data_IF_380560057354
#
_entry.id   IF_380560057354
#
_cell.length_a   1.000
_cell.length_b   1.000
_cell.length_c   1.000
_cell.angle_alpha   90.00
_cell.angle_beta   90.00
_cell.angle_gamma   90.00
#
_symmetry.space_group_name_H-M   'P 1'
#
loop_
_entity.id
_entity.type
_entity.pdbx_description
1 polymer ?
#
# COMPACT_ATOMS: atom_id res chain seq x y z
N UNK A 1 15.07 20.50 -16.45
CA UNK A 1 15.63 20.94 -17.68
C UNK A 1 16.11 19.06 -18.24
N UNK A 2 15.03 18.89 -19.37
CA UNK A 2 15.92 18.18 -20.51
C UNK A 2 16.68 18.56 -21.66
N UNK A 3 17.56 17.72 -21.93
CA UNK A 3 18.35 18.09 -23.04
C UNK A 3 17.70 18.39 -24.13
N UNK A 4 17.88 20.18 -24.40
CA UNK A 4 17.51 20.49 -26.45
C UNK A 4 18.61 19.58 -26.99
N UNK A 5 18.13 18.66 -27.69
CA UNK A 5 18.78 17.70 -28.68
C UNK A 5 18.29 17.72 -30.02
N UNK A 6 18.77 17.93 -30.87
CA UNK A 6 18.32 17.75 -32.24
C UNK A 6 18.53 16.20 -32.64
N UNK A 7 17.64 15.26 -32.89
CA UNK A 7 17.61 14.18 -33.21
C UNK A 7 16.97 13.59 -35.02
N UNK A 8 17.15 14.09 -35.94
CA UNK A 8 16.52 13.81 -37.33
C UNK A 8 17.98 12.25 -37.50
N UNK A 9 17.41 11.42 -37.34
CA UNK A 9 17.58 9.59 -38.12
C UNK A 9 17.81 8.63 -37.34
N UNK A 10 17.32 8.52 -35.95
CA UNK A 10 17.42 7.62 -34.68
C UNK A 10 16.12 7.20 -34.56
N UNK A 11 15.49 6.14 -33.98
CA UNK A 11 14.31 5.96 -33.34
C UNK A 11 15.02 6.14 -31.66
N UNK A 12 15.10 7.66 -30.99
CA UNK A 12 15.54 7.99 -30.47
C UNK A 12 15.14 7.40 -28.70
N UNK A 13 15.89 6.11 -28.21
CA UNK A 13 14.91 5.72 -27.37
C UNK A 13 15.16 6.91 -25.77
N UNK A 14 13.85 6.70 -25.75
CA UNK A 14 14.09 7.83 -24.43
C UNK A 14 14.01 6.90 -22.97
N UNK A 15 14.75 6.95 -22.20
CA UNK A 15 15.03 6.22 -21.04
C UNK A 15 14.51 7.21 -19.81
N UNK A 16 13.52 6.59 -18.63
CA UNK A 16 12.98 6.86 -17.71
C UNK A 16 13.45 6.23 -16.26
N UNK A 17 13.55 7.10 -15.59
CA UNK A 17 13.79 6.67 -14.15
C UNK A 17 12.80 6.93 -12.84
N UNK A 18 12.50 6.09 -12.25
CA UNK A 18 11.19 5.72 -10.99
C UNK A 18 11.97 6.83 -9.66
N UNK A 19 11.27 7.64 -9.53
CA UNK A 19 11.87 8.43 -8.06
C UNK A 19 10.98 7.68 -7.38
N UNK A 20 10.25 6.69 -7.33
CA UNK A 20 9.37 6.07 -6.11
C UNK A 20 9.81 4.90 -6.49
N UNK A 21 9.31 4.20 -5.54
CA UNK A 21 8.99 2.32 -5.43
C UNK A 21 8.04 1.74 -6.72
N UNK A 22 8.96 1.41 -7.73
CA UNK A 22 7.98 0.77 -8.80
C UNK A 22 6.72 -0.25 -8.10
N UNK A 23 5.37 -0.54 -8.97
CA UNK A 23 4.79 -1.51 -8.49
C UNK A 23 5.26 -2.69 -9.00
N UNK A 24 5.19 -4.19 -8.61
CA UNK A 24 5.68 -5.46 -8.91
C UNK A 24 7.12 -5.45 -8.98
N UNK A 25 8.23 -4.56 -8.14
CA UNK A 25 9.68 -5.29 -8.15
C UNK A 25 9.73 -6.13 -6.77
N UNK A 26 10.33 -7.24 -6.80
CA UNK A 26 10.15 -8.49 -6.05
C UNK A 26 10.70 -7.84 -4.46
N UNK A 27 11.78 -6.76 -4.19
CA UNK A 27 12.04 -6.13 -3.29
C UNK A 27 11.09 -5.47 -2.54
N UNK A 28 9.88 -4.94 -3.37
CA UNK A 28 9.28 -4.17 -2.63
C UNK A 28 8.14 -4.47 -1.57
N UNK A 29 7.66 -5.70 -1.97
CA UNK A 29 6.53 -6.40 -0.84
C UNK A 29 7.88 -6.27 0.57
N UNK A 30 9.15 -6.50 0.93
CA UNK A 30 9.58 -6.20 2.13
C UNK A 30 10.05 -4.90 2.29
N UNK A 31 10.23 -4.38 1.43
CA UNK A 31 10.64 -2.83 2.39
C UNK A 31 9.88 -2.10 2.45
N UNK A 32 8.17 -2.15 1.40
CA UNK A 32 6.91 -2.09 2.21
C UNK A 32 6.78 -2.25 3.48
N UNK A 33 6.83 -3.55 3.75
CA UNK A 33 6.09 -4.25 5.02
C UNK A 33 7.04 -3.86 5.73
N UNK A 34 8.10 -3.61 6.14
CA UNK A 34 9.34 -2.89 7.43
C UNK A 34 8.67 -1.66 7.17
N UNK A 35 8.72 -0.26 6.28
CA UNK A 35 7.83 0.79 6.00
C UNK A 35 6.60 1.28 7.10
N UNK A 36 5.96 0.02 6.41
CA UNK A 36 4.46 0.39 7.55
C UNK A 36 4.45 -0.15 9.21
N UNK A 37 5.21 -1.24 9.45
CA UNK A 37 5.58 -1.70 10.42
C UNK A 37 5.92 -0.52 11.59
N UNK A 38 8.05 -0.12 10.63
CA UNK A 38 7.93 1.35 11.27
C UNK A 38 7.13 2.19 11.74
N UNK A 39 6.41 2.85 10.93
CA UNK A 39 5.29 4.01 10.86
C UNK A 39 4.27 3.55 11.63
N UNK A 40 3.85 1.84 11.79
CA UNK A 40 2.81 1.70 12.91
C UNK A 40 3.06 1.96 14.92
N UNK A 41 4.51 1.43 14.34
CA UNK A 41 5.34 1.29 15.52
C UNK A 41 5.34 3.02 16.13
N UNK A 42 5.65 3.62 15.87
CA UNK A 42 5.46 5.01 15.96
C UNK A 42 4.05 6.09 15.71
N UNK A 43 2.88 5.54 16.29
CA UNK A 43 1.67 5.55 15.62
C UNK A 43 1.08 5.11 17.14
N UNK A 44 1.51 5.08 18.38
CA UNK A 44 1.75 4.94 19.90
C UNK A 44 1.07 3.01 20.12
N UNK A 45 1.57 3.02 21.09
CA UNK A 45 0.82 1.61 22.22
C UNK A 45 -0.07 1.10 22.01
N UNK A 46 -1.42 2.15 21.75
CA UNK A 46 -2.63 1.83 22.18
C UNK A 46 -3.69 1.30 21.13
N UNK A 47 -2.80 1.23 19.87
CA UNK A 47 -3.04 0.35 18.52
C UNK A 47 -3.07 -1.00 18.55
N UNK A 48 -2.81 -1.81 19.44
CA UNK A 48 -2.31 -3.26 18.83
C UNK A 48 -3.25 -3.99 18.11
N UNK A 49 -4.63 -3.53 18.23
CA UNK A 49 -5.23 -4.37 16.75
C UNK A 49 -5.30 -3.79 15.53
N UNK A 50 -4.60 -2.50 15.59
CA UNK A 50 -3.91 -2.12 14.06
C UNK A 50 -2.50 -3.01 13.63
N UNK A 51 -2.08 -2.93 14.61
CA UNK A 51 -0.43 -4.01 14.35
C UNK A 51 -0.68 -4.85 14.01
N UNK A 52 -1.49 -5.61 14.54
CA UNK A 52 -1.28 -7.17 14.20
C UNK A 52 -2.56 -7.29 13.36
N UNK A 53 -3.34 -6.13 12.17
CA UNK A 53 -4.31 -6.09 10.84
C UNK A 53 -3.65 -6.12 10.29
N UNK A 54 -2.23 -5.38 10.46
CA UNK A 54 -1.84 -4.61 9.80
C UNK A 54 -0.60 -6.30 8.94
N UNK A 55 0.33 -6.97 9.99
CA UNK A 55 1.04 -7.27 10.21
C UNK A 55 0.49 -8.91 9.73
N UNK A 56 -1.11 -9.34 9.74
CA UNK A 56 -1.71 -10.87 9.11
C UNK A 56 -2.07 -10.35 7.98
N UNK A 57 -2.73 -9.59 7.91
CA UNK A 57 -3.48 -8.85 6.70
C UNK A 57 -3.11 -8.39 5.18
N UNK A 58 -1.94 -7.47 5.96
CA UNK A 58 -1.28 -7.03 4.30
C UNK A 58 -0.33 -8.02 3.58
N UNK A 59 -1.14 -7.88 2.23
CA UNK A 59 0.08 -9.20 1.16
C UNK A 59 0.51 -7.66 0.06
N UNK A 60 1.57 -7.53 0.46
CA UNK A 60 2.41 -6.64 -0.50
C UNK A 60 1.86 -5.34 -0.71
N UNK A 61 0.59 -5.04 -0.96
CA UNK A 61 -0.22 -3.38 -1.55
C UNK A 61 -1.34 -3.70 -1.03
N UNK A 62 -1.56 -5.24 -0.86
CA UNK A 62 -3.31 -5.52 -0.51
C UNK A 62 -3.62 -5.80 0.82
N UNK A 63 -5.13 -5.40 1.56
CA UNK A 63 -5.21 -5.82 2.70
C UNK A 63 -6.46 -7.13 2.56
N UNK A 64 -5.82 -8.34 2.92
CA UNK A 64 -6.50 -9.18 2.81
C UNK A 64 -6.56 -9.96 4.20
N UNK A 65 -8.65 -9.91 4.29
CA UNK A 65 -8.77 -10.10 5.75
C UNK A 65 -9.80 -10.78 5.95
N UNK A 66 -10.38 -11.82 6.68
CA UNK A 66 -11.60 -12.56 6.62
C UNK A 66 -12.18 -12.19 8.34
N UNK A 67 -13.31 -12.19 8.19
CA UNK A 67 -14.47 -12.49 9.64
C UNK A 67 -15.27 -12.68 9.51
N UNK A 68 -15.97 -13.21 10.47
CA UNK A 68 -16.85 -14.37 10.72
C UNK A 68 -18.52 -13.27 10.82
N UNK A 69 -18.20 -12.46 10.55
CA UNK A 69 -19.75 -11.05 10.39
C UNK A 69 -19.31 -10.01 9.50
N UNK A 70 -20.57 -9.84 8.81
CA UNK A 70 -20.52 -8.69 8.30
C UNK A 70 -20.36 -7.02 8.73
N UNK A 71 -20.77 -7.25 10.58
CA UNK A 71 -20.29 -6.17 11.46
C UNK A 71 -19.29 -6.32 11.42
N UNK A 72 -18.35 -7.01 12.06
CA UNK A 72 -16.63 -7.04 11.68
C UNK A 72 -16.19 -6.71 10.51
N UNK A 73 -16.46 -7.17 9.35
CA UNK A 73 -15.52 -6.64 8.25
C UNK A 73 -15.45 -5.66 8.12
N UNK A 74 -16.96 -4.90 8.38
CA UNK A 74 -17.50 -3.65 8.37
C UNK A 74 -15.88 -2.68 8.89
N UNK A 75 -16.38 -2.64 10.63
CA UNK A 75 -15.85 -1.93 11.67
C UNK A 75 -14.29 -1.95 11.17
N UNK A 76 -13.80 -3.41 10.37
CA UNK A 76 -12.12 -4.05 10.46
C UNK A 76 -11.75 -3.03 8.72
N UNK A 77 -12.89 -3.09 7.38
CA UNK A 77 -12.83 -1.81 7.00
C UNK A 77 -12.34 -0.60 6.87
N UNK A 78 -13.60 -0.03 8.32
CA UNK A 78 -13.32 1.21 8.48
C UNK A 78 -11.79 1.86 9.10
N UNK A 79 -11.87 0.33 9.98
CA UNK A 79 -10.34 0.64 10.60
C UNK A 79 -9.07 1.18 10.07
N UNK A 80 -8.82 -0.06 9.20
CA UNK A 80 -7.86 -0.02 7.78
C UNK A 80 -8.04 1.39 7.04
N UNK A 81 -8.94 1.83 6.86
CA UNK A 81 -9.31 2.69 6.02
C UNK A 81 -8.45 4.06 7.09
N UNK A 82 -8.63 4.10 8.45
CA UNK A 82 -8.01 5.35 9.22
C UNK A 82 -7.15 5.14 9.54
N UNK A 83 -6.37 4.10 9.94
CA UNK A 83 -4.46 3.38 9.56
C UNK A 83 -4.12 3.83 8.89
N UNK A 84 -4.42 3.37 7.46
CA UNK A 84 -3.82 3.65 6.01
C UNK A 84 -4.00 5.34 5.81
N UNK A 85 -4.69 5.88 6.14
CA UNK A 85 -5.03 7.31 5.53
C UNK A 85 -4.33 8.27 6.92
N UNK A 86 -4.14 8.25 7.82
CA UNK A 86 -3.11 8.82 8.58
C UNK A 86 -1.66 8.20 8.27
N UNK A 87 -1.29 7.29 7.78
CA UNK A 87 -0.35 6.68 6.97
C UNK A 87 0.35 7.37 5.99
N UNK A 88 -1.03 8.30 5.20
CA UNK A 88 -0.68 8.66 4.15
C UNK A 88 -0.78 7.64 3.07
N UNK A 89 -1.25 6.39 3.27
CA UNK A 89 -1.51 5.24 2.48
C UNK A 89 -2.78 5.33 2.07
N UNK A 90 -2.91 5.43 0.61
CA UNK A 90 -4.59 5.50 0.30
C UNK A 90 -5.15 4.07 -0.12
N UNK A 91 -6.16 3.25 0.88
CA UNK A 91 -6.80 2.14 0.29
C UNK A 91 -7.98 2.57 -0.60
N UNK A 92 -7.43 1.91 -1.58
CA UNK A 92 -8.29 2.79 -2.94
C UNK A 92 -9.27 1.86 -3.36
N UNK A 93 -9.54 0.27 -3.13
CA UNK A 93 -10.53 -0.48 -3.29
C UNK A 93 -10.68 -1.67 -2.29
N UNK A 94 -12.19 -1.86 -2.07
CA UNK A 94 -12.62 -2.89 -0.52
C UNK A 94 -13.54 -3.89 -1.36
N UNK A 95 -13.20 -5.06 -1.59
CA UNK A 95 -14.48 -6.23 -2.15
C UNK A 95 -14.42 -6.96 -1.04
N UNK A 96 -15.92 -7.45 -1.13
CA UNK A 96 -16.07 -8.35 0.22
C UNK A 96 -16.82 -9.64 -0.78
N UNK A 97 -17.36 -10.82 -0.35
CA UNK A 97 -17.49 -12.23 -0.58
C UNK A 97 -19.17 -12.44 -0.39
N UNK A 98 -19.53 -11.07 0.59
CA UNK A 98 -20.96 -10.72 0.75
C UNK A 98 -21.48 -10.40 -0.12
N UNK A 99 -22.62 -10.66 -0.88
CA UNK A 99 -23.52 -10.28 -1.58
C UNK A 99 -24.70 -9.37 -1.29
N UNK A 100 -24.27 -7.84 -1.36
CA UNK A 100 -24.99 -6.59 -0.56
C UNK A 100 -26.17 -6.31 -1.39
#
# INVERSE_FOLDING_TARGET
MWPNGNIEGELGLITYLFKRAPFRVNAIPFLLSAIIKEHIEQFHPERIIATSLLDFCLYVDNLIADEDSVQDALKLSRNARQIKQKARMVLKKWITNEVT
#
